data_IF_793968320495
#
_entry.id   IF_793968320495
#
_cell.length_a   1.000
_cell.length_b   1.000
_cell.length_c   1.000
_cell.angle_alpha   90.00
_cell.angle_beta   90.00
_cell.angle_gamma   90.00
#
_symmetry.space_group_name_H-M   'P 1'
#
loop_
_entity.id
_entity.type
_entity.pdbx_description
1 polymer ?
#
# COMPACT_ATOMS: atom_id res chain seq x y z
N UNK A 1 3.06 5.25 -25.14
CA UNK A 1 3.67 4.59 -23.37
C UNK A 1 3.25 3.18 -23.78
N UNK A 2 2.97 3.17 -24.32
CA UNK A 2 2.43 1.64 -24.69
C UNK A 2 3.09 0.57 -25.17
N UNK A 3 4.44 0.11 -24.52
CA UNK A 3 4.53 -1.47 -25.11
C UNK A 3 4.14 -2.51 -23.66
N UNK A 4 3.54 -3.59 -24.48
CA UNK A 4 2.78 -4.59 -23.64
C UNK A 4 3.74 -5.20 -22.37
N UNK A 5 5.17 -5.27 -23.65
CA UNK A 5 6.36 -6.34 -22.75
C UNK A 5 6.87 -5.63 -21.42
N UNK A 6 6.76 -4.24 -21.06
CA UNK A 6 7.63 -3.94 -19.78
C UNK A 6 6.23 -4.05 -19.05
N UNK A 7 4.92 -4.09 -19.16
CA UNK A 7 4.27 -4.44 -18.04
C UNK A 7 4.14 -6.17 -17.53
N UNK A 8 4.16 -6.99 -18.79
CA UNK A 8 4.57 -8.26 -18.70
C UNK A 8 5.79 -8.76 -17.87
N UNK A 9 7.04 -7.86 -18.40
CA UNK A 9 8.63 -8.26 -17.41
C UNK A 9 8.12 -7.41 -16.02
N UNK A 10 7.16 -6.65 -15.36
CA UNK A 10 7.11 -6.56 -14.01
C UNK A 10 5.53 -7.11 -13.72
N UNK A 11 4.83 -7.64 -14.21
CA UNK A 11 3.67 -8.43 -13.23
C UNK A 11 3.98 -9.55 -13.24
N UNK A 12 3.61 -10.32 -12.01
CA UNK A 12 4.26 -11.44 -11.57
C UNK A 12 3.65 -12.70 -12.42
N UNK A 13 4.61 -13.75 -13.06
CA UNK A 13 3.76 -14.60 -13.82
C UNK A 13 2.46 -15.23 -13.81
N UNK A 14 2.27 -15.46 -12.29
CA UNK A 14 0.91 -16.02 -11.98
C UNK A 14 -0.17 -14.82 -11.72
N UNK A 15 -0.19 -13.45 -11.95
CA UNK A 15 -1.01 -12.65 -12.34
C UNK A 15 -1.24 -12.85 -13.76
N UNK A 16 -0.47 -12.63 -14.40
CA UNK A 16 -0.22 -13.39 -16.29
C UNK A 16 -1.01 -14.42 -16.37
N UNK A 17 -0.44 -15.24 -16.09
CA UNK A 17 -1.25 -16.50 -15.93
C UNK A 17 -2.67 -16.88 -15.42
N UNK A 18 -3.00 -15.95 -14.55
CA UNK A 18 -4.63 -15.70 -14.05
C UNK A 18 -5.32 -14.25 -15.30
N UNK A 19 -4.88 -13.65 -15.69
CA UNK A 19 -5.53 -12.77 -16.55
C UNK A 19 -5.43 -13.51 -17.73
N UNK A 20 -4.46 -14.40 -18.10
CA UNK A 20 -4.75 -15.30 -19.77
C UNK A 20 -6.11 -16.65 -19.37
N UNK A 21 -6.44 -17.03 -18.08
CA UNK A 21 -7.11 -17.71 -18.23
C UNK A 21 -8.74 -17.22 -17.26
N UNK A 22 -8.63 -16.30 -17.13
CA UNK A 22 -9.76 -15.55 -16.45
C UNK A 22 -10.65 -14.51 -17.32
N UNK A 23 -11.57 -15.52 -17.91
CA UNK A 23 -12.84 -15.09 -18.59
C UNK A 23 -14.06 -14.48 -17.90
N UNK A 24 -13.91 -13.29 -18.46
CA UNK A 24 -15.18 -12.16 -17.74
C UNK A 24 -15.93 -12.28 -16.59
N UNK A 25 -16.29 -13.53 -16.31
CA UNK A 25 -17.33 -14.38 -15.50
C UNK A 25 -16.17 -15.01 -14.70
N UNK A 26 -14.83 -14.91 -14.38
CA UNK A 26 -14.26 -15.90 -13.27
C UNK A 26 -13.98 -14.83 -12.47
N UNK A 27 -13.77 -13.72 -12.85
CA UNK A 27 -12.82 -12.85 -11.52
C UNK A 27 -13.55 -12.47 -9.89
N UNK A 28 -15.56 -13.14 -10.04
CA UNK A 28 -15.86 -13.28 -9.08
C UNK A 28 -16.38 -13.95 -8.28
N UNK A 29 -16.13 -15.38 -9.13
CA UNK A 29 -16.42 -17.03 -9.47
C UNK A 29 -15.36 -17.83 -8.43
N UNK A 30 -14.36 -17.08 -8.16
CA UNK A 30 -13.19 -17.85 -7.43
C UNK A 30 -13.63 -18.49 -5.89
N UNK A 31 -13.23 -19.75 -4.98
CA UNK A 31 -13.87 -20.62 -4.61
C UNK A 31 -13.42 -19.72 -2.94
N UNK A 32 -13.85 -19.75 -1.87
CA UNK A 32 -13.89 -19.04 -1.04
C UNK A 32 -12.36 -18.93 -0.38
N UNK A 33 -11.86 -20.43 -0.49
CA UNK A 33 -10.41 -20.46 -0.39
C UNK A 33 -9.70 -19.45 -1.35
N UNK A 34 -9.32 -19.88 -2.43
CA UNK A 34 -9.07 -18.66 -3.53
C UNK A 34 -9.15 -17.44 -3.29
N UNK A 35 -10.32 -16.88 -2.80
CA UNK A 35 -10.50 -15.79 -2.00
C UNK A 35 -9.48 -15.36 -0.86
N UNK A 36 -9.47 -16.05 -0.21
CA UNK A 36 -8.81 -15.91 1.55
C UNK A 36 -7.29 -15.51 0.91
N UNK A 37 -6.80 -17.20 0.00
CA UNK A 37 -5.46 -17.55 -0.12
C UNK A 37 -5.12 -15.74 -0.90
N UNK A 38 -6.06 -15.25 -2.14
CA UNK A 38 -5.44 -14.16 -2.82
C UNK A 38 -5.33 -12.98 -1.94
N UNK A 39 -6.07 -12.68 -0.76
CA UNK A 39 -6.43 -11.67 0.42
C UNK A 39 -5.20 -11.79 0.99
N UNK A 40 -4.83 -13.18 1.96
CA UNK A 40 -4.25 -13.16 2.58
C UNK A 40 -2.58 -13.20 2.18
N UNK A 41 -2.52 -13.03 0.40
CA UNK A 41 -1.38 -12.29 -0.47
C UNK A 41 -0.83 -11.27 -0.14
N UNK A 42 -1.87 -10.57 -0.56
CA UNK A 42 -2.25 -9.49 -0.82
C UNK A 42 -1.23 -8.44 0.24
N UNK A 43 -2.37 -8.82 1.48
CA UNK A 43 -1.96 -7.64 2.78
C UNK A 43 -0.83 -8.00 3.03
N UNK A 44 -0.24 -9.37 3.17
CA UNK A 44 1.45 -10.10 3.46
C UNK A 44 2.24 -8.79 2.39
N UNK A 45 2.01 -9.25 1.08
CA UNK A 45 3.01 -8.29 0.66
C UNK A 45 2.97 -6.65 0.72
N UNK A 46 1.57 -6.18 0.87
CA UNK A 46 1.92 -4.73 1.49
C UNK A 46 2.26 -3.98 3.04
N UNK A 47 2.35 -5.34 3.85
CA UNK A 47 3.43 -5.08 4.94
C UNK A 47 4.34 -5.50 4.76
N UNK A 48 5.15 -6.26 3.90
CA UNK A 48 6.18 -6.52 3.33
C UNK A 48 7.14 -5.38 2.77
N UNK A 49 6.12 -4.67 2.08
CA UNK A 49 6.74 -3.43 0.92
C UNK A 49 6.71 -2.11 2.29
N UNK A 50 5.97 -1.77 3.06
CA UNK A 50 6.00 -1.44 4.06
C UNK A 50 7.26 -1.44 4.75
N UNK A 51 7.21 -2.64 5.55
CA UNK A 51 9.04 -3.01 5.98
C UNK A 51 10.21 -2.60 5.39
N UNK A 52 10.32 -3.13 4.17
CA UNK A 52 11.58 -2.80 3.68
C UNK A 52 11.14 -1.20 2.98
N UNK A 53 10.55 -0.50 3.21
CA UNK A 53 10.56 1.00 3.07
C UNK A 53 11.38 1.64 4.14
N UNK A 54 10.80 0.86 5.17
CA UNK A 54 10.74 1.44 6.02
C UNK A 54 12.43 1.16 6.74
N UNK A 55 13.00 -0.05 6.10
CA UNK A 55 14.45 -0.92 6.24
C UNK A 55 15.38 -0.44 5.66
N UNK A 56 14.85 -0.12 4.39
CA UNK A 56 15.59 0.57 3.21
C UNK A 56 16.36 2.14 3.60
N UNK A 57 14.88 2.79 4.04
CA UNK A 57 15.13 4.40 4.61
C UNK A 57 16.20 4.08 5.90
N UNK A 58 16.48 3.44 6.82
CA UNK A 58 17.23 3.79 7.69
C UNK A 58 18.97 3.18 7.12
N UNK A 59 18.73 2.26 5.82
CA UNK A 59 20.21 2.15 5.89
C UNK A 59 20.89 3.49 4.64
N UNK A 60 19.92 4.09 3.86
CA UNK A 60 20.28 4.48 3.17
C UNK A 60 20.03 5.59 2.37
N UNK A 61 18.64 5.56 3.18
CA UNK A 61 17.57 7.33 2.94
C UNK A 61 16.58 7.10 1.63
N UNK A 62 17.57 7.28 0.36
CA UNK A 62 17.28 6.54 -0.83
C UNK A 62 16.70 5.91 -1.62
N UNK A 63 16.92 4.12 -0.16
CA UNK A 63 16.56 3.02 -0.36
C UNK A 63 14.45 3.11 -0.33
N UNK A 64 14.58 4.28 0.81
CA UNK A 64 12.84 4.68 0.94
C UNK A 64 11.84 5.03 -0.07
N UNK A 65 13.01 5.66 -1.07
CA UNK A 65 12.24 6.35 -2.39
C UNK A 65 12.16 5.31 -3.19
N UNK A 66 13.38 4.72 -3.43
CA UNK A 66 12.89 3.92 -4.26
C UNK A 66 12.49 2.75 -4.65
N UNK A 67 12.21 2.03 -2.99
CA UNK A 67 10.93 0.92 -2.80
C UNK A 67 9.86 1.82 -3.18
N UNK A 68 9.52 2.83 -2.86
CA UNK A 68 8.19 3.29 -2.69
C UNK A 68 7.78 3.95 -4.19
N UNK A 69 8.75 4.07 -4.81
CA UNK A 69 8.87 4.63 -6.61
C UNK A 69 8.49 3.36 -7.36
N UNK A 70 9.44 2.23 -6.85
CA UNK A 70 9.53 1.38 -7.47
C UNK A 70 7.47 0.00 -7.18
N UNK A 71 6.99 0.55 -5.90
CA UNK A 71 5.54 -0.15 -5.59
C UNK A 71 4.90 0.77 -6.43
N UNK A 72 5.02 2.21 -6.67
CA UNK A 72 4.27 3.03 -7.49
C UNK A 72 4.24 2.42 -9.53
N UNK A 73 5.38 2.52 -9.48
CA UNK A 73 5.64 1.73 -10.66
C UNK A 73 4.69 0.19 -10.94
N UNK A 74 5.19 -0.74 -9.99
CA UNK A 74 4.60 -1.89 -10.04
C UNK A 74 2.61 -1.77 -10.01
N UNK A 75 2.09 -0.53 -9.68
CA UNK A 75 1.08 -0.59 -9.22
C UNK A 75 0.06 -0.08 -10.87
N UNK A 76 1.09 0.72 -11.15
CA UNK A 76 0.84 1.80 -12.75
C UNK A 76 0.86 0.49 -13.41
N UNK A 77 1.61 -0.93 -13.47
CA UNK A 77 1.64 -1.74 -13.87
C UNK A 77 0.58 -2.59 -14.41
N UNK A 78 0.18 -3.10 -12.97
CA UNK A 78 -0.81 -3.75 -13.20
C UNK A 78 -2.16 -3.20 -13.63
N UNK A 79 -2.13 -1.44 -12.87
CA UNK A 79 -3.37 -0.96 -13.89
C UNK A 79 -3.94 -0.88 -15.15
N UNK A 80 -2.55 -0.38 -15.99
CA UNK A 80 -2.47 -0.58 -17.13
C UNK A 80 -2.50 -1.91 -17.89
N UNK A 81 -2.45 -2.70 -17.70
CA UNK A 81 -2.23 -4.22 -18.07
C UNK A 81 -3.89 -4.54 -17.84
N UNK A 82 -4.56 -4.31 -17.38
CA UNK A 82 -5.54 -4.37 -16.90
C UNK A 82 -6.54 -3.64 -17.35
N UNK A 83 -6.02 -2.71 -17.80
CA UNK A 83 -7.00 -1.49 -18.17
C UNK A 83 -6.99 -1.91 -20.36
N UNK A 84 -5.66 -2.75 -20.58
CA UNK A 84 -5.80 -2.82 -22.16
C UNK A 84 -6.24 -4.22 -22.23
N UNK A 85 -6.65 -5.10 -21.11
CA UNK A 85 -7.67 -6.66 -21.07
C UNK A 85 -8.82 -6.47 -20.56
N UNK A 86 -9.47 -5.00 -20.26
CA UNK A 86 -10.93 -4.70 -20.17
C UNK A 86 -11.45 -5.15 -18.75
N UNK A 87 -10.53 -5.26 -17.94
CA UNK A 87 -10.67 -5.66 -16.35
C UNK A 87 -10.29 -4.61 -15.39
N UNK A 88 -10.54 -3.22 -15.80
CA UNK A 88 -9.81 -2.00 -15.12
C UNK A 88 -11.37 -1.72 -13.70
N UNK A 89 -12.42 -2.21 -14.30
CA UNK A 89 -13.14 -2.32 -13.20
C UNK A 89 -13.66 -3.28 -12.38
N UNK A 90 -13.07 -4.55 -12.54
CA UNK A 90 -12.74 -5.67 -11.74
C UNK A 90 -11.58 -5.24 -10.64
N UNK A 91 -10.59 -4.56 -11.43
CA UNK A 91 -9.45 -4.33 -10.52
C UNK A 91 -9.81 -3.15 -9.60
N UNK A 92 -10.57 -2.28 -9.78
CA UNK A 92 -10.72 -1.18 -8.76
C UNK A 92 -11.59 -1.22 -7.79
N UNK A 93 -12.93 -2.18 -8.14
CA UNK A 93 -13.33 -2.80 -7.30
C UNK A 93 -13.49 -3.27 -6.71
N UNK A 94 -12.11 -4.33 -6.75
CA UNK A 94 -11.72 -5.45 -5.56
C UNK A 94 -10.42 -4.26 -4.80
N UNK A 95 -9.86 -3.08 -5.25
CA UNK A 95 -8.70 -2.19 -5.07
C UNK A 95 -9.18 -1.68 -4.09
N UNK A 96 -10.05 -0.75 -4.32
CA UNK A 96 -10.58 0.90 -3.89
C UNK A 96 -10.80 0.62 -2.64
N UNK A 97 -11.48 -0.26 -1.92
CA UNK A 97 -12.11 -0.59 -0.67
C UNK A 97 -11.20 -0.40 0.39
N UNK A 98 -9.62 -1.00 0.14
CA UNK A 98 -8.15 -0.94 1.30
C UNK A 98 -7.43 0.00 0.63
N UNK A 99 -6.93 0.22 -0.75
CA UNK A 99 -5.74 0.52 -1.15
C UNK A 99 -5.72 2.00 -0.59
N UNK A 100 -6.72 2.62 -0.86
CA UNK A 100 -6.21 4.24 0.21
C UNK A 100 -5.36 3.99 1.30
N UNK A 101 -5.81 3.02 2.41
CA UNK A 101 -5.15 2.88 3.61
C UNK A 101 -3.92 2.16 3.47
N UNK A 102 -3.43 1.30 2.58
CA UNK A 102 -2.28 0.75 2.98
C UNK A 102 -1.48 1.21 1.64
N UNK A 103 -1.63 1.88 0.92
CA UNK A 103 -0.77 2.87 0.20
C UNK A 103 -0.69 3.94 1.35
N UNK A 104 -1.19 4.74 2.08
CA UNK A 104 -0.98 5.53 2.99
C UNK A 104 -0.32 4.94 4.36
N UNK A 105 -0.09 3.76 4.40
CA UNK A 105 0.48 2.92 5.55
C UNK A 105 1.67 2.52 5.29
N UNK A 106 1.76 2.78 3.93
CA UNK A 106 3.51 1.88 3.65
C UNK A 106 4.37 3.65 2.97
N UNK A 107 3.35 4.63 2.72
CA UNK A 107 4.07 5.76 3.02
C UNK A 107 4.44 6.68 3.81
N UNK A 108 4.00 6.24 5.16
CA UNK A 108 4.18 6.67 6.38
C UNK A 108 5.05 5.46 7.16
N UNK A 109 5.26 4.26 6.89
CA UNK A 109 6.49 3.48 7.08
C UNK A 109 7.72 3.75 6.37
N UNK A 110 7.53 4.40 4.89
CA UNK A 110 8.73 4.97 4.46
C UNK A 110 9.34 6.40 4.90
N UNK A 111 8.31 6.67 5.06
CA UNK A 111 8.59 8.38 5.49
C UNK A 111 9.26 8.31 7.03
N UNK A 112 8.91 7.03 8.07
CA UNK A 112 10.05 6.82 9.26
C UNK A 112 10.94 6.58 9.30
N UNK A 113 11.68 5.25 7.78
CA UNK A 113 12.51 4.85 7.72
C UNK A 113 13.61 5.80 7.40
N UNK A 114 12.97 7.06 6.37
CA UNK A 114 14.11 8.31 5.89
C UNK A 114 13.87 9.07 7.13
N UNK A 115 13.20 9.28 8.18
CA UNK A 115 13.21 10.40 9.34
C UNK A 115 14.53 9.08 10.05
N UNK A 116 14.78 8.29 10.29
CA UNK A 116 15.57 7.46 10.91
C UNK A 116 17.05 6.99 9.64
N UNK A 117 16.82 7.31 9.05
CA UNK A 117 18.23 7.36 8.40
C UNK A 117 18.78 9.05 8.06
N UNK A 118 17.80 9.89 8.18
CA UNK A 118 18.56 11.53 8.39
C UNK A 118 18.82 11.65 9.59
N UNK A 119 18.38 11.00 10.90
CA UNK A 119 19.52 11.12 11.93
C UNK A 119 20.72 10.59 12.30
N UNK A 120 20.65 9.47 11.41
CA UNK A 120 22.23 9.00 11.44
C UNK A 120 22.82 9.60 10.35
N UNK A 121 22.93 10.34 9.48
CA UNK A 121 23.75 10.65 8.79
C UNK A 121 23.63 12.73 9.05
N UNK A 122 22.67 13.42 9.57
CA UNK A 122 22.65 14.30 9.80
C UNK A 122 22.04 14.61 10.97
N UNK A 123 22.86 14.14 12.27
CA UNK A 123 22.01 14.53 13.31
C UNK A 123 21.97 15.80 13.97
N UNK A 124 22.81 16.89 13.78
CA UNK A 124 22.67 18.21 14.08
C UNK A 124 23.39 18.36 15.19
N UNK A 125 22.75 19.31 16.06
CA UNK A 125 23.40 19.54 17.37
C UNK A 125 23.38 18.27 18.87
N UNK A 126 23.15 17.31 18.12
CA UNK A 126 22.82 15.59 18.97
C UNK A 126 23.73 14.78 18.82
N UNK A 127 24.55 14.07 20.01
CA UNK A 127 24.87 12.93 19.27
C UNK A 127 23.93 11.84 18.40
N UNK A 128 24.81 10.97 17.39
CA UNK A 128 23.73 10.34 16.92
C UNK A 128 23.22 9.28 17.60
N UNK A 129 23.37 8.82 18.54
CA UNK A 129 22.71 7.69 19.34
C UNK A 129 21.45 8.74 19.75
N UNK A 130 21.28 9.92 20.40
CA UNK A 130 20.37 10.58 20.72
C UNK A 130 19.54 10.80 19.53
N UNK A 131 20.01 11.47 18.47
CA UNK A 131 19.21 11.71 17.33
C UNK A 131 18.59 10.54 16.97
N UNK A 132 19.08 9.65 17.16
CA UNK A 132 18.74 7.60 16.36
C UNK A 132 17.75 7.83 17.55
N UNK A 133 17.76 7.92 19.06
CA UNK A 133 16.67 7.76 20.20
C UNK A 133 15.23 8.75 19.83
N UNK A 134 15.54 9.67 19.48
CA UNK A 134 14.16 10.81 19.46
C UNK A 134 13.84 10.84 17.81
N UNK A 135 13.98 9.91 16.86
CA UNK A 135 13.71 9.68 15.65
C UNK A 135 13.16 8.33 15.88
N UNK A 136 13.41 7.01 16.78
CA UNK A 136 12.91 5.80 17.03
C UNK A 136 11.75 6.10 17.76
N UNK A 137 11.51 6.93 18.87
CA UNK A 137 10.22 7.25 19.04
C UNK A 137 9.01 7.69 18.21
N UNK A 138 9.67 8.89 16.94
CA UNK A 138 8.76 9.22 16.01
C UNK A 138 8.26 7.71 15.39
N UNK A 139 9.51 6.91 15.18
CA UNK A 139 9.22 6.19 13.92
C UNK A 139 8.41 4.77 14.38
N UNK A 140 8.24 4.01 15.87
CA UNK A 140 7.77 3.23 16.58
C UNK A 140 6.38 3.77 16.83
N UNK A 141 5.74 5.26 17.08
CA UNK A 141 4.53 5.65 16.97
C UNK A 141 3.87 5.77 15.28
N UNK A 142 4.37 6.05 14.66
CA UNK A 142 4.19 5.93 13.16
C UNK A 142 3.77 4.73 12.51
N UNK A 143 4.65 3.77 13.06
CA UNK A 143 4.39 1.97 12.60
C UNK A 143 3.55 1.82 13.57
N UNK A 144 3.10 1.80 14.46
CA UNK A 144 2.24 1.91 15.62
C UNK A 144 0.99 1.66 14.81
N UNK A 145 0.81 3.19 13.80
CA UNK A 145 0.23 3.62 13.38
C UNK A 145 -0.24 2.83 12.43
N UNK A 146 0.72 2.31 11.71
CA UNK A 146 0.74 1.40 10.40
C UNK A 146 0.30 -0.05 10.57
N UNK A 147 0.59 -0.45 11.95
CA UNK A 147 -0.31 -1.77 12.08
C UNK A 147 -1.70 -2.00 12.24
N UNK A 148 -2.55 -0.73 13.13
CA UNK A 148 -3.68 -0.48 13.05
C UNK A 148 -4.37 0.21 11.42
N UNK A 149 -3.88 0.37 10.79
CA UNK A 149 -4.12 1.19 9.10
C UNK A 149 -4.48 -0.50 8.52
N UNK A 150 -3.06 -1.28 8.44
CA UNK A 150 -2.90 -2.99 7.93
C UNK A 150 -4.09 -3.79 8.33
N UNK A 151 -4.52 -3.87 9.86
CA UNK A 151 -5.36 -4.23 10.59
C UNK A 151 -6.94 -3.69 10.03
N UNK A 152 -7.05 -2.75 9.63
CA UNK A 152 -8.43 -1.90 9.04
C UNK A 152 -8.66 -2.32 7.94
N UNK A 153 -7.34 -2.33 6.84
CA UNK A 153 -7.32 -2.68 5.33
C UNK A 153 -7.43 -4.30 5.60
N UNK A 154 -6.79 -4.86 5.99
CA UNK A 154 -7.21 -6.66 5.96
C UNK A 154 -8.40 -7.01 6.46
N UNK A 155 -9.21 -6.38 7.37
CA UNK A 155 -10.75 -6.66 7.43
C UNK A 155 -11.27 -5.76 6.36
N UNK A 156 -11.47 -4.72 5.78
CA UNK A 156 -12.22 -4.56 4.57
C UNK A 156 -11.38 -5.60 3.30
N UNK A 157 -10.14 -5.73 3.27
CA UNK A 157 -9.98 -6.81 2.09
C UNK A 157 -10.50 -8.12 2.11
N UNK A 158 -10.56 -8.63 3.43
CA UNK A 158 -11.12 -9.96 3.70
C UNK A 158 -12.82 -9.95 3.82
N UNK A 159 -13.56 -8.99 3.57
CA UNK A 159 -15.16 -9.06 4.01
C UNK A 159 -15.49 -8.33 2.34
N UNK A 160 -15.14 -7.01 2.19
CA UNK A 160 -15.77 -6.41 1.28
C UNK A 160 -15.33 -6.59 -0.29
N UNK A 161 -13.92 -6.62 -0.28
CA UNK A 161 -13.22 -6.33 -1.58
C UNK A 161 -13.66 -7.81 -2.11
N UNK A 162 -14.02 -8.92 -1.97
CA UNK A 162 -14.54 -10.60 -2.42
C UNK A 162 -15.94 -10.57 -2.37
N UNK A 163 -16.54 -9.78 -1.49
CA UNK A 163 -18.21 -9.50 -1.37
C UNK A 163 -18.75 -9.25 -3.11
N UNK A 164 -20.11 -9.62 -3.30
CA UNK A 164 -20.95 -10.03 -4.24
C UNK A 164 -21.68 -8.61 -4.68
N UNK A 165 -21.23 -7.49 -3.51
CA UNK A 165 -21.47 -5.95 -3.64
C UNK A 165 -21.34 -5.54 -5.14
N UNK A 166 -22.40 -4.95 -5.33
CA UNK A 166 -21.78 -4.05 -6.93
C UNK A 166 -20.56 -3.23 -7.15
N UNK A 167 -19.91 -3.10 -8.11
CA UNK A 167 -18.49 -2.33 -8.12
C UNK A 167 -19.08 -0.97 -7.46
N UNK A 168 -20.18 -0.27 -7.97
CA UNK A 168 -20.14 1.17 -7.69
C UNK A 168 -20.24 1.32 -5.82
N UNK A 169 -21.20 0.20 -5.30
CA UNK A 169 -20.78 0.07 -3.93
C UNK A 169 -19.18 -0.09 -3.11
N UNK A 170 -18.89 -0.72 -3.51
CA UNK A 170 -17.20 -0.95 -3.28
C UNK A 170 -16.40 0.48 -3.62
N UNK A 171 -16.39 0.66 -4.88
CA UNK A 171 -15.53 1.72 -4.88
C UNK A 171 -16.09 3.24 -3.98
N UNK A 172 -17.67 2.84 -3.76
CA UNK A 172 -17.89 4.24 -2.65
C UNK A 172 -17.57 4.19 -1.55
N UNK A 173 -17.37 2.49 -0.63
CA UNK A 173 -16.50 2.54 0.31
C UNK A 173 -14.87 2.95 0.14
N UNK A 174 -14.84 2.53 -0.95
CA UNK A 174 -13.22 2.72 -0.81
C UNK A 174 -12.94 4.63 -1.08
N UNK A 175 -13.82 5.11 -1.49
CA UNK A 175 -13.94 6.68 -1.49
C UNK A 175 -13.90 6.87 -0.19
N UNK A 176 -15.01 6.68 0.92
CA UNK A 176 -15.20 7.09 2.07
C UNK A 176 -13.74 6.81 3.11
N UNK A 177 -13.77 5.37 2.62
CA UNK A 177 -12.17 5.23 3.34
C UNK A 177 -11.26 5.90 3.38
N UNK A 178 -11.00 6.26 2.16
CA UNK A 178 -9.56 7.44 1.85
C UNK A 178 -10.44 8.75 2.47
N UNK A 179 -11.37 9.42 1.93
CA UNK A 179 -12.15 10.76 2.57
C UNK A 179 -11.83 10.74 4.41
N UNK A 180 -12.27 9.64 5.33
CA UNK A 180 -11.64 9.55 6.91
C UNK A 180 -10.58 9.39 6.98
N UNK A 181 -9.70 8.80 6.02
CA UNK A 181 -8.18 8.88 6.28
C UNK A 181 -7.53 9.97 6.34
N UNK A 182 -7.87 10.74 5.52
CA UNK A 182 -7.27 11.61 4.51
C UNK A 182 -7.38 12.84 5.63
N UNK A 183 -9.26 13.14 5.92
CA UNK A 183 -9.50 14.30 7.22
C UNK A 183 -8.78 13.54 8.63
N UNK A 184 -8.64 12.58 8.89
CA UNK A 184 -8.01 12.72 10.41
C UNK A 184 -6.50 12.65 9.87
N UNK A 185 -5.97 12.19 8.84
CA UNK A 185 -4.42 12.77 8.62
C UNK A 185 -4.52 14.09 8.66
N UNK A 186 -5.11 15.05 7.83
CA UNK A 186 -4.76 16.82 7.79
C UNK A 186 -5.63 17.50 9.57
N UNK A 187 -6.22 16.67 10.20
CA UNK A 187 -6.54 17.13 11.34
C UNK A 187 -5.62 16.92 12.81
N UNK A 188 -5.02 15.95 12.62
CA UNK A 188 -4.04 15.56 13.43
C UNK A 188 -2.76 16.30 13.09
N UNK A 189 -2.29 16.47 12.13
CA UNK A 189 -1.10 17.38 11.64
C UNK A 189 -1.32 18.79 12.11
N UNK A 190 -2.64 19.00 12.22
CA UNK A 190 -2.51 20.84 12.44
C UNK A 190 -2.78 20.82 13.79
N UNK A 191 -3.14 20.02 14.78
CA UNK A 191 -3.19 20.31 16.52
C UNK A 191 -1.70 20.07 17.13
N UNK A 192 -0.34 19.45 16.36
CA UNK A 192 0.35 19.40 16.91
C UNK A 192 1.31 20.91 16.56
N UNK A 193 0.71 21.88 16.28
CA UNK A 193 1.63 23.22 15.24
C UNK A 193 0.85 24.33 16.38
N UNK A 194 0.44 23.59 17.01
CA UNK A 194 -0.69 24.87 18.39
C UNK A 194 0.11 24.74 19.57
N UNK A 195 1.12 23.90 19.63
CA UNK A 195 1.41 23.71 21.91
C UNK A 195 2.91 23.99 21.90
#
# INVERSE_FOLDING_TARGET
MTNPGFAEDIVPARLLAHLDKTDKTTWNNTSAEARNLLSSFVITNNIRVAFLAFAAGIAFMLGSVYVLAFNGVYIGAVAGLSHVHGLSLALWSFVSPHGYIELTAIFIAGGAGLKMGYALIAPGLFTRKRALTEAAKTAVRLLGGCIALFLIAGVIEGFISPSELPPSVKIGIGAMTGVVLFQYLFRAGVTQNSR
#
